data_IF_953660224096
#
_entry.id   IF_953660224096
#
_cell.length_a   1.000
_cell.length_b   1.000
_cell.length_c   1.000
_cell.angle_alpha   90.00
_cell.angle_beta   90.00
_cell.angle_gamma   90.00
#
_symmetry.space_group_name_H-M   'P 1'
#
loop_
_entity.id
_entity.type
_entity.pdbx_description
1 polymer ?
#
# COMPACT_ATOMS: atom_id res chain seq x y z
N UNK A 1 -33.34 -34.12 22.09
CA UNK A 1 -31.66 -33.29 21.19
C UNK A 1 -30.71 -33.54 20.44
N UNK A 2 -31.37 -33.47 19.64
CA UNK A 2 -30.25 -33.84 17.87
C UNK A 2 -30.02 -32.55 16.81
N UNK A 3 -30.77 -31.23 17.32
CA UNK A 3 -30.75 -30.40 16.59
C UNK A 3 -29.94 -29.62 17.10
N UNK A 4 -29.35 -29.40 18.17
CA UNK A 4 -28.81 -28.28 18.66
C UNK A 4 -27.15 -27.74 18.24
N UNK A 5 -26.74 -29.66 18.04
CA UNK A 5 -25.13 -29.83 18.07
C UNK A 5 -24.95 -29.37 16.37
N UNK A 6 -25.82 -29.92 15.40
CA UNK A 6 -25.76 -29.30 14.18
C UNK A 6 -25.58 -27.41 13.68
N UNK A 7 -26.73 -27.29 14.57
CA UNK A 7 -26.24 -25.60 14.53
C UNK A 7 -24.86 -24.94 15.17
N UNK A 8 -24.87 -25.65 16.40
CA UNK A 8 -23.28 -25.01 16.93
C UNK A 8 -22.28 -25.50 15.65
N UNK A 9 -22.01 -27.04 14.94
CA UNK A 9 -21.02 -26.51 13.99
C UNK A 9 -21.40 -26.32 13.15
N UNK A 10 -22.50 -25.96 12.35
CA UNK A 10 -22.46 -24.77 11.32
C UNK A 10 -22.27 -23.51 11.54
N UNK A 11 -22.77 -22.93 13.09
CA UNK A 11 -22.02 -21.78 13.44
C UNK A 11 -20.30 -21.69 13.78
N UNK A 12 -20.12 -22.60 14.30
CA UNK A 12 -18.13 -22.57 14.26
C UNK A 12 -17.69 -22.54 12.81
N UNK A 13 -18.14 -23.46 11.68
CA UNK A 13 -17.58 -23.20 10.42
C UNK A 13 -17.97 -22.11 9.63
N UNK A 14 -19.14 -21.42 9.93
CA UNK A 14 -19.11 -19.94 9.67
C UNK A 14 -18.05 -18.87 10.17
N UNK A 15 -17.50 -19.07 11.45
CA UNK A 15 -16.52 -18.49 11.90
C UNK A 15 -14.96 -18.18 11.57
N UNK A 16 -14.82 -19.44 11.43
CA UNK A 16 -13.56 -19.84 11.06
C UNK A 16 -13.17 -19.60 9.83
N UNK A 17 -14.36 -20.23 8.53
CA UNK A 17 -14.21 -19.42 7.31
C UNK A 17 -14.26 -17.70 7.32
N UNK A 18 -15.09 -16.88 8.03
CA UNK A 18 -14.84 -15.70 8.15
C UNK A 18 -13.08 -14.91 8.75
N UNK A 19 -12.87 -15.86 9.82
CA UNK A 19 -11.39 -15.60 10.00
C UNK A 19 -10.23 -16.41 8.82
N UNK A 20 -10.56 -17.28 8.09
CA UNK A 20 -9.23 -17.54 7.25
C UNK A 20 -9.54 -16.25 5.82
N UNK A 21 -10.96 -16.03 5.68
CA UNK A 21 -11.07 -14.68 4.86
C UNK A 21 -10.43 -13.29 5.25
N UNK A 22 -10.48 -13.29 6.29
CA UNK A 22 -9.94 -11.69 7.35
C UNK A 22 -8.10 -11.84 7.29
N UNK A 23 -7.74 -13.21 7.18
CA UNK A 23 -6.42 -13.66 7.31
C UNK A 23 -5.97 -13.40 6.05
N UNK A 24 -6.33 -13.69 4.89
CA UNK A 24 -6.11 -13.66 3.32
C UNK A 24 -5.96 -11.76 3.20
N UNK A 25 -6.81 -11.29 3.73
CA UNK A 25 -7.01 -9.91 3.67
C UNK A 25 -6.20 -8.90 4.00
N UNK A 26 -5.82 -9.93 5.51
CA UNK A 26 -4.59 -8.97 6.20
C UNK A 26 -3.30 -9.45 5.32
N UNK A 27 -2.52 -10.44 5.30
CA UNK A 27 -1.81 -10.71 4.15
C UNK A 27 -1.69 -10.16 2.74
N UNK A 28 -2.70 -9.80 2.09
CA UNK A 28 -2.81 -9.36 0.63
C UNK A 28 -2.56 -7.30 1.27
N UNK A 29 -3.38 -6.71 2.37
CA UNK A 29 -2.66 -5.60 2.65
C UNK A 29 -1.49 -5.75 3.20
N UNK A 30 -1.17 -6.19 3.76
CA UNK A 30 0.27 -6.42 4.03
C UNK A 30 1.54 -6.43 3.02
N UNK A 31 1.33 -7.26 2.17
CA UNK A 31 2.03 -7.32 0.55
C UNK A 31 2.26 -5.94 0.15
N UNK A 32 0.52 -5.39 -0.24
CA UNK A 32 0.77 -4.48 -0.55
C UNK A 32 0.93 -2.94 -0.29
N UNK A 33 0.99 -2.83 0.85
CA UNK A 33 1.90 -2.12 1.65
C UNK A 33 3.45 -2.10 1.21
N UNK A 34 3.69 -3.15 1.41
CA UNK A 34 5.53 -3.44 1.17
C UNK A 34 5.69 -2.79 0.17
N UNK A 35 4.89 -3.72 -1.08
CA UNK A 35 5.14 -2.86 -2.72
C UNK A 35 5.38 -1.53 -2.51
N UNK A 36 4.48 -0.93 -1.92
CA UNK A 36 4.21 0.52 -2.17
C UNK A 36 5.15 1.15 -1.76
N UNK A 37 5.93 0.63 -0.90
CA UNK A 37 7.25 1.19 0.47
C UNK A 37 8.45 1.11 -0.10
N UNK A 38 8.33 -0.35 -0.98
CA UNK A 38 9.62 -0.39 -1.91
C UNK A 38 9.58 0.48 -2.93
N UNK A 39 8.14 0.85 -3.67
CA UNK A 39 8.23 1.51 -5.10
C UNK A 39 8.62 2.90 -4.53
N UNK A 40 8.13 3.34 -3.34
CA UNK A 40 8.54 4.76 -3.36
C UNK A 40 9.89 5.07 -2.64
N UNK A 41 10.67 4.00 -1.84
CA UNK A 41 12.31 3.98 -2.12
C UNK A 41 12.78 3.82 -2.87
N UNK A 42 12.53 3.10 -3.81
CA UNK A 42 13.36 3.47 -5.12
C UNK A 42 12.85 4.53 -5.67
N UNK A 43 12.21 5.28 -5.88
CA UNK A 43 11.49 6.47 -6.45
C UNK A 43 12.45 7.21 -5.96
N UNK A 44 12.03 7.72 -4.62
CA UNK A 44 12.99 8.51 -4.16
C UNK A 44 14.40 8.72 -4.06
N UNK A 45 15.05 7.39 -4.85
CA UNK A 45 16.80 7.17 -4.69
C UNK A 45 16.73 7.67 -6.66
N UNK A 46 16.25 7.31 -7.44
CA UNK A 46 15.76 7.93 -8.57
C UNK A 46 15.70 9.31 -8.85
N UNK A 47 15.08 10.14 -8.28
CA UNK A 47 15.11 11.42 -7.94
C UNK A 47 15.55 11.57 -7.82
N UNK A 48 16.58 11.71 -6.88
CA UNK A 48 17.75 11.78 -5.75
C UNK A 48 19.20 11.72 -6.76
N UNK A 49 19.60 11.06 -7.63
CA UNK A 49 20.42 10.75 -8.40
C UNK A 49 20.63 12.11 -9.45
N UNK A 50 21.93 12.60 -8.94
CA UNK A 50 22.37 13.94 -9.74
C UNK A 50 23.21 13.67 -10.33
N UNK A 51 23.27 12.20 -10.70
CA UNK A 51 24.10 12.18 -12.42
C UNK A 51 23.47 12.72 -13.21
N UNK A 52 24.05 13.98 -13.60
CA UNK A 52 23.24 14.56 -14.96
C UNK A 52 24.79 14.07 -16.12
N UNK A 53 23.56 13.12 -16.96
CA UNK A 53 24.71 12.66 -18.23
C UNK A 53 24.94 13.89 -19.41
N UNK A 54 26.39 13.89 -19.08
CA UNK A 54 26.88 14.96 -20.41
C UNK A 54 26.67 14.99 -21.62
N UNK A 55 25.37 14.67 -22.00
CA UNK A 55 24.64 14.84 -23.37
C UNK A 55 23.46 15.18 -23.19
N UNK A 56 22.95 16.62 -24.06
CA UNK A 56 21.48 16.89 -24.11
C UNK A 56 20.88 16.12 -24.46
N UNK A 57 21.04 14.77 -25.38
CA UNK A 57 19.70 13.59 -25.95
C UNK A 57 19.85 12.86 -24.02
N UNK A 58 20.27 12.57 -23.50
CA UNK A 58 20.45 12.12 -21.97
C UNK A 58 19.50 12.80 -21.10
N UNK A 59 19.86 14.05 -21.04
CA UNK A 59 19.29 14.94 -20.47
C UNK A 59 17.78 15.04 -20.90
N UNK A 60 17.42 14.90 -22.12
CA UNK A 60 16.10 15.21 -22.81
C UNK A 60 15.36 13.28 -22.37
N UNK A 61 15.72 12.55 -22.70
CA UNK A 61 15.36 11.57 -21.94
C UNK A 61 15.04 11.45 -20.51
N UNK A 62 15.96 11.55 -19.35
CA UNK A 62 15.41 11.70 -18.22
C UNK A 62 14.33 12.93 -18.15
N UNK A 63 14.03 13.92 -18.86
CA UNK A 63 12.88 14.75 -18.56
C UNK A 63 11.59 13.99 -19.38
N UNK A 64 11.51 13.40 -19.80
CA UNK A 64 10.87 11.92 -20.79
C UNK A 64 10.27 11.55 -19.51
N UNK A 65 11.55 10.84 -18.93
CA UNK A 65 10.60 9.72 -17.57
C UNK A 65 10.37 9.95 -16.60
N UNK A 66 10.66 11.16 -16.42
CA UNK A 66 10.62 12.24 -15.21
C UNK A 66 8.65 12.55 -15.39
N UNK A 67 8.66 13.14 -16.68
CA UNK A 67 6.91 12.97 -16.94
C UNK A 67 6.30 11.90 -17.23
N UNK A 68 6.50 11.25 -17.66
CA UNK A 68 5.85 9.56 -17.66
C UNK A 68 5.93 9.21 -16.25
N UNK A 69 6.46 9.36 -15.09
CA UNK A 69 6.41 9.13 -14.12
C UNK A 69 5.33 9.99 -13.37
N UNK A 70 5.42 11.04 -13.70
CA UNK A 70 4.42 11.95 -12.95
C UNK A 70 2.87 12.29 -13.17
N UNK A 71 2.78 11.53 -14.62
CA UNK A 71 1.56 11.37 -15.25
C UNK A 71 0.76 9.95 -15.41
N UNK A 72 2.08 9.19 -15.36
CA UNK A 72 1.27 7.46 -15.21
C UNK A 72 1.52 6.71 -14.05
N UNK A 73 2.87 6.60 -13.31
CA UNK A 73 3.29 6.23 -12.30
C UNK A 73 3.08 6.28 -10.73
N UNK A 74 2.58 7.75 -10.41
CA UNK A 74 2.42 8.38 -9.55
C UNK A 74 0.69 8.88 -8.96
N UNK A 75 0.11 8.70 -10.27
CA UNK A 75 -1.42 8.52 -9.92
C UNK A 75 -1.76 6.92 -10.02
N UNK A 76 -1.11 6.16 -10.47
CA UNK A 76 -1.26 5.10 -10.29
C UNK A 76 -1.06 4.36 -8.70
N UNK A 77 -0.16 4.59 -8.14
CA UNK A 77 0.62 4.69 -6.67
C UNK A 77 -0.68 5.36 -5.71
N UNK A 78 -0.96 6.38 -6.03
CA UNK A 78 -1.60 7.51 -5.19
C UNK A 78 -2.77 6.26 -5.27
N UNK A 79 -3.70 5.95 -6.43
CA UNK A 79 -4.94 5.09 -6.11
C UNK A 79 -4.84 3.48 -5.27
N UNK A 80 -3.15 3.07 -5.32
CA UNK A 80 -3.12 1.75 -4.76
C UNK A 80 -3.04 2.26 -3.16
N UNK A 81 -2.39 3.65 -2.49
CA UNK A 81 -2.50 4.16 -1.15
C UNK A 81 -3.95 4.24 -1.19
N UNK A 82 -4.94 5.04 -1.81
CA UNK A 82 -6.23 4.83 -1.50
C UNK A 82 -6.81 3.75 -1.14
N UNK A 83 -6.49 2.50 -1.98
CA UNK A 83 -7.22 1.26 -2.11
C UNK A 83 -6.58 0.16 -0.75
N UNK A 84 -5.37 0.75 0.07
CA UNK A 84 -4.84 0.20 1.11
C UNK A 84 -5.63 0.76 2.17
N UNK A 85 -6.16 1.93 2.17
CA UNK A 85 -7.18 2.67 3.26
C UNK A 85 -8.19 2.01 3.46
N UNK A 86 -8.84 1.87 1.94
CA UNK A 86 -10.18 0.77 2.39
C UNK A 86 -10.15 -0.31 2.57
N UNK A 87 -9.06 -1.28 2.07
CA UNK A 87 -9.02 -2.58 2.44
C UNK A 87 -8.58 -2.83 3.89
N UNK A 88 -7.78 -1.72 4.77
CA UNK A 88 -7.69 -1.60 6.13
C UNK A 88 -9.16 -1.34 6.87
N UNK A 89 -9.80 -0.62 5.94
CA UNK A 89 -10.95 -0.21 7.10
C UNK A 89 -12.21 -1.54 6.61
N UNK A 90 -12.13 -1.72 6.04
CA UNK A 90 -13.05 -3.69 5.23
C UNK A 90 -12.59 -4.64 6.19
N UNK A 91 -11.25 -4.85 6.31
CA UNK A 91 -11.09 -5.72 7.41
C UNK A 91 -11.54 -5.46 8.74
N UNK A 92 -11.04 -4.04 9.50
CA UNK A 92 -11.56 -3.80 10.54
C UNK A 92 -12.80 -3.62 10.82
N UNK A 93 -13.51 -3.38 9.78
CA UNK A 93 -15.23 -3.44 9.59
C UNK A 93 -15.71 -4.62 9.91
N UNK A 94 -14.85 -6.11 9.36
CA UNK A 94 -15.28 -7.12 9.52
C UNK A 94 -15.10 -8.29 10.61
N UNK A 95 -13.70 -7.79 10.97
CA UNK A 95 -13.40 -8.32 12.51
C UNK A 95 -14.29 -7.84 13.43
N UNK A 96 -14.81 -6.88 13.49
CA UNK A 96 -15.45 -6.34 14.42
C UNK A 96 -17.02 -6.72 14.34
N UNK A 97 -17.74 -6.91 13.19
CA UNK A 97 -18.92 -7.58 12.79
C UNK A 97 -18.98 -8.97 13.41
N UNK A 98 -17.85 -9.82 13.23
CA UNK A 98 -17.89 -10.92 14.18
C UNK A 98 -17.40 -10.92 15.15
N UNK A 99 -17.61 -9.91 15.93
CA UNK A 99 -16.95 -10.09 17.25
C UNK A 99 -15.79 -10.69 17.92
N UNK A 100 -14.40 -10.03 16.87
CA UNK A 100 -13.54 -10.48 16.88
C UNK A 100 -12.65 -8.97 17.02
N UNK A 101 -11.17 -9.18 17.67
CA UNK A 101 -10.36 -7.76 17.55
C UNK A 101 -10.00 -7.50 16.58
N UNK A 102 -10.50 -6.04 16.10
CA UNK A 102 -10.23 -6.01 14.97
C UNK A 102 -8.44 -5.58 14.63
N UNK A 103 -7.78 -5.87 13.38
CA UNK A 103 -6.73 -5.99 12.51
C UNK A 103 -5.67 -5.01 13.25
N UNK A 104 -5.27 -5.19 13.63
CA UNK A 104 -4.16 -3.85 13.75
C UNK A 104 -2.85 -4.20 12.66
N UNK A 105 -2.30 -3.29 12.04
CA UNK A 105 -1.17 -3.75 11.25
C UNK A 105 -0.53 -3.68 11.60
N UNK A 106 1.12 -4.83 11.29
CA UNK A 106 2.20 -4.57 11.96
C UNK A 106 3.04 -3.21 11.96
N UNK A 107 4.01 -3.10 12.91
CA UNK A 107 4.85 -1.57 12.82
C UNK A 107 5.46 -1.78 11.20
N UNK A 108 5.39 -0.60 11.02
CA UNK A 108 6.38 -0.04 9.31
C UNK A 108 5.28 -0.46 8.23
N UNK A 109 3.96 -0.92 8.55
CA UNK A 109 2.92 -1.58 7.82
C UNK A 109 1.68 -0.64 7.98
N UNK A 110 2.10 0.48 9.28
CA UNK A 110 0.40 1.27 9.03
C UNK A 110 0.14 2.22 7.80
N UNK A 111 -0.79 2.85 7.57
CA UNK A 111 -1.15 3.97 6.97
C UNK A 111 -0.58 5.25 6.91
N UNK A 112 -0.13 5.17 8.83
CA UNK A 112 0.63 6.41 8.70
C UNK A 112 2.44 6.39 8.37
N UNK A 113 2.54 5.15 8.20
CA UNK A 113 4.20 4.89 7.73
C UNK A 113 4.15 5.39 6.20
N UNK A 114 3.31 4.88 5.29
CA UNK A 114 2.65 4.96 3.71
C UNK A 114 2.79 6.41 3.92
N UNK A 115 2.07 7.44 5.01
CA UNK A 115 2.11 8.92 4.43
C UNK A 115 2.98 9.46 4.49
N UNK A 116 3.97 9.05 5.61
CA UNK A 116 5.63 9.30 6.00
C UNK A 116 6.00 9.43 4.54
N UNK A 117 6.24 7.82 4.21
CA UNK A 117 7.18 7.81 2.90
C UNK A 117 6.51 8.67 1.45
N UNK A 118 4.99 8.56 1.87
CA UNK A 118 4.80 9.81 0.20
C UNK A 118 5.23 11.23 0.94
N UNK A 119 4.99 11.58 1.90
CA UNK A 119 5.65 12.93 1.70
C UNK A 119 7.00 13.11 1.61
N UNK A 120 7.69 12.19 1.76
CA UNK A 120 9.23 12.52 1.81
C UNK A 120 9.57 11.85 0.08
N UNK A 121 8.72 11.12 -0.48
CA UNK A 121 8.70 11.18 -1.74
C UNK A 121 7.99 12.70 -2.45
N UNK A 122 7.16 13.24 -2.18
CA UNK A 122 6.78 14.80 -2.60
C UNK A 122 7.88 15.44 -2.64
N UNK A 123 8.69 15.70 -1.35
CA UNK A 123 9.94 16.36 -1.10
C UNK A 123 11.15 16.49 -2.19
N UNK A 124 11.15 14.82 -2.39
CA UNK A 124 12.27 14.42 -3.21
C UNK A 124 11.85 15.18 -4.70
N UNK A 125 10.52 15.06 -5.26
CA UNK A 125 9.99 15.03 -6.45
C UNK A 125 10.21 16.74 -6.39
N UNK A 126 10.14 17.53 -5.55
CA UNK A 126 10.17 19.13 -5.12
C UNK A 126 11.73 19.49 -5.64
N UNK A 127 12.77 18.66 -5.10
CA UNK A 127 14.31 18.90 -5.15
C UNK A 127 14.44 18.53 -6.46
N UNK A 128 14.49 17.48 -7.10
CA UNK A 128 14.17 16.98 -8.56
C UNK A 128 13.76 18.50 -9.65
N UNK A 129 12.69 18.78 -9.60
CA UNK A 129 12.26 19.37 -10.02
C UNK A 129 12.73 21.13 -10.48
N UNK A 130 13.71 21.24 -8.79
CA UNK A 130 14.49 22.59 -8.60
C UNK A 130 15.90 22.41 -9.54
N UNK A 131 16.57 21.08 -9.73
CA UNK A 131 17.70 20.58 -10.18
C UNK A 131 17.49 20.52 -12.08
N UNK A 132 16.46 20.46 -12.31
CA UNK A 132 16.38 20.23 -13.95
C UNK A 132 16.20 21.49 -14.39
#
# INVERSE_FOLDING_TARGET
>A
KMKNDSVQGRRLAKVIGSALDSEKMANEYERLVSDLLIWIEQTIRTLNDRQFPNSLIRVHEKLVEFNRYRVMDKPARFAEKGNLEVLLFTLQSKERANQQIPYQPREGKMISDINRAWENLERAEHERELAL
#
